data_IF_749761380804
#
_entry.id   IF_749761380804
#
_cell.length_a   1.000
_cell.length_b   1.000
_cell.length_c   1.000
_cell.angle_alpha   90.00
_cell.angle_beta   90.00
_cell.angle_gamma   90.00
#
_symmetry.space_group_name_H-M   'P 1'
#
loop_
_entity.id
_entity.type
_entity.pdbx_description
1 polymer ?
#
# COMPACT_ATOMS: atom_id res chain seq x y z
N UNK A 1 10.60 -75.39 -0.82
CA UNK A 1 9.88 -74.54 -1.94
C UNK A 1 9.60 -73.27 -1.48
N UNK A 2 10.31 -72.24 -2.57
CA UNK A 2 11.11 -70.96 -2.11
C UNK A 2 9.72 -69.97 -3.09
N UNK A 3 8.75 -69.13 -2.18
CA UNK A 3 8.20 -67.98 -2.72
C UNK A 3 8.87 -66.86 -2.92
N UNK A 4 9.09 -66.44 -4.29
CA UNK A 4 9.89 -65.36 -4.32
C UNK A 4 8.37 -63.96 -4.48
N UNK A 5 8.53 -62.82 -3.48
CA UNK A 5 7.67 -62.01 -3.91
C UNK A 5 8.88 -61.02 -4.90
N UNK A 6 7.52 -60.86 -5.95
CA UNK A 6 8.27 -59.63 -6.77
C UNK A 6 7.23 -58.21 -6.28
N UNK A 7 8.16 -57.25 -6.36
CA UNK A 7 8.20 -56.27 -6.10
C UNK A 7 7.57 -55.27 -7.08
N UNK A 8 6.90 -54.63 -7.57
CA UNK A 8 6.57 -53.62 -8.58
C UNK A 8 5.98 -52.48 -7.81
N UNK A 9 7.37 -51.96 -8.82
CA UNK A 9 7.42 -49.75 -8.89
C UNK A 9 6.69 -49.36 -9.75
N UNK A 10 5.37 -49.17 -9.42
CA UNK A 10 4.54 -48.22 -9.58
C UNK A 10 5.17 -46.69 -10.31
N UNK A 11 5.34 -46.49 -11.10
CA UNK A 11 6.13 -45.35 -11.86
C UNK A 11 4.45 -44.45 -11.95
N UNK A 12 4.55 -43.09 -11.12
CA UNK A 12 3.44 -42.43 -11.06
C UNK A 12 4.22 -41.37 -12.32
N UNK A 13 3.87 -41.26 -13.46
CA UNK A 13 4.08 -40.68 -14.36
C UNK A 13 2.58 -39.18 -13.46
N UNK A 14 3.19 -38.17 -12.62
CA UNK A 14 2.46 -37.73 -13.10
C UNK A 14 2.27 -36.13 -14.36
N UNK A 15 1.37 -36.46 -14.89
CA UNK A 15 0.95 -35.39 -16.10
C UNK A 15 0.52 -34.09 -15.11
N UNK A 16 1.24 -33.26 -15.61
CA UNK A 16 0.96 -31.74 -15.01
C UNK A 16 0.17 -31.64 -16.40
N UNK A 17 -0.97 -31.54 -16.26
CA UNK A 17 -2.30 -30.95 -17.15
C UNK A 17 -1.86 -29.56 -16.74
N UNK A 18 -1.17 -28.68 -17.69
CA UNK A 18 -1.01 -27.27 -17.38
C UNK A 18 -2.39 -26.81 -17.97
N UNK A 19 -3.28 -26.56 -17.16
CA UNK A 19 -4.67 -25.53 -17.66
C UNK A 19 -3.72 -24.39 -17.93
N UNK A 20 -4.23 -24.19 -19.46
CA UNK A 20 -3.71 -23.13 -20.47
C UNK A 20 -4.58 -21.91 -19.88
N UNK A 21 -4.30 -20.35 -19.05
CA UNK A 21 -4.81 -19.78 -18.95
C UNK A 21 -5.48 -19.32 -19.70
N UNK A 22 -6.91 -19.03 -19.72
CA UNK A 22 -7.24 -18.02 -20.77
C UNK A 22 -6.84 -16.65 -21.07
N UNK A 23 -6.72 -15.94 -21.84
CA UNK A 23 -6.25 -14.78 -22.00
C UNK A 23 -7.15 -13.71 -21.24
N UNK A 24 -6.68 -12.82 -20.45
CA UNK A 24 -7.31 -11.85 -19.38
C UNK A 24 -8.41 -10.86 -20.78
N UNK A 25 -9.38 -10.46 -20.43
CA UNK A 25 -9.90 -9.57 -21.65
C UNK A 25 -9.08 -8.42 -21.14
N UNK A 26 -8.71 -7.43 -22.87
CA UNK A 26 -8.07 -6.71 -22.76
C UNK A 26 -8.47 -5.48 -21.91
N UNK A 27 -7.82 -4.47 -21.27
CA UNK A 27 -8.18 -3.21 -21.04
C UNK A 27 -9.33 -2.32 -21.41
N UNK A 28 -10.32 -2.08 -20.83
CA UNK A 28 -11.07 -0.92 -21.76
C UNK A 28 -10.56 0.41 -22.34
N UNK A 29 -11.23 0.87 -23.31
CA UNK A 29 -10.59 1.67 -24.32
C UNK A 29 -10.59 2.55 -22.80
N UNK A 30 -9.11 3.56 -23.31
CA UNK A 30 -8.79 4.38 -22.33
C UNK A 30 -9.68 5.42 -22.14
N UNK A 31 -10.40 5.21 -22.75
CA UNK A 31 -11.97 6.63 -21.94
C UNK A 31 -12.95 5.79 -21.83
N UNK A 32 -13.13 4.79 -21.35
CA UNK A 32 -14.28 4.10 -20.37
C UNK A 32 -14.36 3.83 -19.12
N UNK A 33 -13.04 3.62 -18.53
CA UNK A 33 -12.70 3.72 -17.31
C UNK A 33 -13.52 4.90 -16.10
N UNK A 34 -13.67 5.86 -16.54
CA UNK A 34 -14.00 7.43 -15.90
C UNK A 34 -15.02 7.52 -16.48
N UNK A 35 -16.66 7.24 -15.75
CA UNK A 35 -17.75 7.68 -16.53
C UNK A 35 -18.71 8.36 -15.33
N UNK A 36 -18.17 9.26 -14.60
CA UNK A 36 -19.06 9.79 -13.33
C UNK A 36 -19.31 11.24 -14.29
N UNK A 37 -20.60 11.34 -13.38
CA UNK A 37 -21.43 12.62 -13.34
C UNK A 37 -21.84 12.65 -12.42
N UNK A 38 -22.08 14.35 -12.35
CA UNK A 38 -21.48 14.99 -13.49
C UNK A 38 -19.53 14.64 -13.66
N UNK A 39 -19.08 15.36 -14.42
CA UNK A 39 -17.57 15.77 -15.20
C UNK A 39 -17.33 16.21 -13.75
N UNK A 40 -15.94 16.24 -13.76
CA UNK A 40 -14.93 17.46 -12.06
C UNK A 40 -15.23 18.62 -13.28
N UNK A 41 -15.96 19.33 -12.21
CA UNK A 41 -15.21 20.54 -12.09
C UNK A 41 -14.11 21.22 -11.71
N UNK A 42 -13.36 22.25 -12.28
CA UNK A 42 -12.35 22.46 -12.39
C UNK A 42 -12.07 23.80 -11.82
N UNK A 43 -13.28 24.58 -11.32
CA UNK A 43 -13.25 25.76 -10.95
C UNK A 43 -14.11 25.44 -9.52
N UNK A 44 -14.77 24.56 -8.87
CA UNK A 44 -14.85 24.07 -7.70
C UNK A 44 -13.82 23.07 -7.15
N UNK A 45 -12.47 24.14 -6.48
CA UNK A 45 -10.82 23.03 -6.31
C UNK A 45 -11.44 22.73 -4.69
N UNK A 46 -12.52 22.83 -4.35
CA UNK A 46 -12.75 22.01 -2.90
C UNK A 46 -13.51 20.38 -3.06
N UNK A 47 -14.56 20.68 -3.60
CA UNK A 47 -15.38 19.28 -4.23
C UNK A 47 -15.46 19.00 -5.35
N UNK A 48 -14.85 19.76 -6.50
CA UNK A 48 -14.75 19.41 -7.84
C UNK A 48 -16.53 19.15 -8.53
N UNK A 49 -17.16 19.70 -7.59
CA UNK A 49 -18.59 19.74 -8.29
C UNK A 49 -19.23 18.67 -7.89
N UNK A 50 -18.94 17.89 -7.01
CA UNK A 50 -19.35 16.49 -6.65
C UNK A 50 -19.87 16.45 -5.06
N UNK A 51 -21.25 16.30 -4.75
CA UNK A 51 -21.41 15.75 -3.42
C UNK A 51 -20.76 15.21 -2.38
N UNK A 52 -20.29 16.04 -1.32
CA UNK A 52 -19.72 15.43 0.07
C UNK A 52 -20.95 14.34 0.43
N UNK A 53 -19.94 12.91 0.64
CA UNK A 53 -20.92 11.57 1.22
C UNK A 53 -20.96 12.00 2.51
N UNK A 54 -22.24 11.47 3.39
CA UNK A 54 -22.44 11.43 4.35
C UNK A 54 -21.76 10.29 5.38
N UNK A 55 -20.60 10.62 5.89
CA UNK A 55 -19.76 10.22 6.83
C UNK A 55 -20.38 9.73 8.66
N UNK A 56 -20.57 8.28 8.54
CA UNK A 56 -20.69 8.13 9.96
C UNK A 56 -20.16 8.95 10.95
N UNK A 57 -18.73 8.94 10.94
CA UNK A 57 -17.36 9.48 12.02
C UNK A 57 -16.23 9.71 10.98
N UNK A 58 -15.63 10.81 11.22
CA UNK A 58 -14.69 11.07 11.30
C UNK A 58 -13.68 11.29 12.38
N UNK A 59 -12.68 10.35 12.39
CA UNK A 59 -11.64 10.49 13.75
C UNK A 59 -10.11 10.73 13.44
N UNK A 60 -9.30 11.79 14.19
CA UNK A 60 -8.16 11.97 14.23
C UNK A 60 -7.67 10.98 14.86
N UNK A 61 -6.89 9.93 14.58
CA UNK A 61 -6.39 8.97 15.23
C UNK A 61 -4.90 9.32 15.77
N UNK A 62 -3.89 10.06 14.99
CA UNK A 62 -2.94 10.98 15.35
C UNK A 62 -2.84 11.98 15.02
N UNK A 63 -2.08 12.92 16.05
CA UNK A 63 -2.04 14.28 15.84
C UNK A 63 0.03 14.76 15.98
N UNK A 64 0.45 14.42 14.87
CA UNK A 64 1.80 14.31 14.64
C UNK A 64 2.59 15.28 15.42
N UNK A 65 1.75 16.85 15.01
CA UNK A 65 1.76 18.15 15.51
C UNK A 65 2.20 18.26 17.29
N UNK A 66 0.92 17.50 17.92
CA UNK A 66 0.85 17.52 18.95
C UNK A 66 2.27 17.03 19.78
N UNK A 67 2.84 15.83 19.13
CA UNK A 67 3.69 15.07 20.09
C UNK A 67 5.34 15.49 19.41
N UNK A 68 5.48 16.37 18.65
CA UNK A 68 6.81 16.83 18.15
C UNK A 68 7.13 16.11 17.16
N UNK A 69 6.28 15.00 16.49
CA UNK A 69 6.46 14.67 14.92
C UNK A 69 5.38 14.93 13.69
N UNK A 70 6.01 16.06 13.30
CA UNK A 70 5.52 16.63 12.10
C UNK A 70 5.48 15.86 10.74
N UNK A 71 5.30 14.70 10.61
CA UNK A 71 5.76 13.93 10.06
C UNK A 71 4.61 12.66 10.08
N UNK A 72 3.54 12.17 9.49
CA UNK A 72 2.64 11.36 9.89
C UNK A 72 2.38 10.75 8.10
N UNK A 73 2.61 9.38 8.16
CA UNK A 73 2.19 8.65 6.50
C UNK A 73 2.08 7.33 6.73
N UNK A 74 1.94 6.55 5.28
CA UNK A 74 1.58 5.40 5.27
C UNK A 74 0.78 4.57 6.06
N UNK A 75 -0.42 5.04 6.19
CA UNK A 75 -1.59 4.36 6.62
C UNK A 75 -1.66 2.88 5.92
N UNK A 76 -1.96 1.90 6.71
CA UNK A 76 -2.70 0.61 6.13
C UNK A 76 -3.39 -0.13 7.90
N UNK A 77 -4.76 -0.33 7.06
CA UNK A 77 -5.82 -0.85 7.73
C UNK A 77 -5.72 -2.60 7.71
N UNK A 78 -5.76 -3.11 8.41
CA UNK A 78 -6.65 -4.77 8.69
C UNK A 78 -7.58 -4.39 9.60
N UNK A 79 -8.40 -6.01 9.35
CA UNK A 79 -9.61 -6.21 10.09
C UNK A 79 -9.99 -7.82 10.01
N UNK A 80 -9.33 -7.90 11.41
CA UNK A 80 -9.43 -9.82 11.43
C UNK A 80 -11.05 -10.63 11.62
N UNK A 81 -12.04 -9.39 12.04
CA UNK A 81 -13.21 -9.52 12.30
C UNK A 81 -13.66 -9.40 13.80
N UNK A 82 -12.78 -8.84 14.43
CA UNK A 82 -13.33 -8.62 15.84
C UNK A 82 -12.37 -7.01 16.19
N UNK A 83 -10.98 -6.90 15.87
CA UNK A 83 -10.77 -5.37 15.53
C UNK A 83 -10.03 -5.35 14.40
N UNK A 84 -9.71 -3.60 14.55
CA UNK A 84 -9.31 -2.96 13.33
C UNK A 84 -8.02 -2.45 13.94
N UNK A 85 -6.97 -3.01 12.87
CA UNK A 85 -5.62 -2.41 13.32
C UNK A 85 -5.44 -1.79 12.57
N UNK A 86 -4.44 -0.32 13.11
CA UNK A 86 -4.02 1.01 11.57
C UNK A 86 -2.88 0.88 11.90
N UNK A 87 -1.74 0.68 11.25
CA UNK A 87 -0.28 0.93 11.40
C UNK A 87 -0.34 1.97 10.28
N UNK A 88 1.13 3.16 10.58
CA UNK A 88 1.12 4.51 10.49
C UNK A 88 2.67 4.26 10.23
N UNK A 89 3.50 5.53 9.54
CA UNK A 89 4.58 5.92 9.91
C UNK A 89 5.00 7.22 10.24
N UNK A 90 5.60 7.12 11.47
CA UNK A 90 5.59 8.90 11.93
C UNK A 90 7.01 9.45 11.93
N UNK A 91 7.59 10.69 11.78
CA UNK A 91 8.71 10.89 11.98
C UNK A 91 9.18 12.45 12.87
N UNK A 92 9.91 13.18 12.89
CA UNK A 92 10.37 13.93 13.83
C UNK A 92 9.82 14.86 12.90
N UNK A 93 10.19 15.15 11.60
CA UNK A 93 10.35 15.98 10.62
C UNK A 93 9.67 15.78 9.23
N UNK A 94 10.90 14.87 8.54
CA UNK A 94 10.85 14.76 7.12
C UNK A 94 10.22 13.49 7.05
N UNK A 95 9.66 13.12 5.36
CA UNK A 95 9.65 11.87 4.72
C UNK A 95 10.88 11.19 4.89
N UNK A 96 10.80 9.86 5.26
CA UNK A 96 12.02 9.02 4.91
C UNK A 96 13.19 8.85 5.09
N UNK A 97 13.38 10.12 6.68
CA UNK A 97 14.27 10.37 7.02
C UNK A 97 14.77 9.43 8.35
N UNK A 98 15.96 9.40 8.95
CA UNK A 98 16.31 8.60 10.15
C UNK A 98 15.59 9.43 11.23
N UNK A 99 14.75 8.57 12.02
CA UNK A 99 14.17 8.67 12.76
C UNK A 99 12.61 8.36 12.80
N UNK A 100 12.62 8.26 11.54
CA UNK A 100 11.18 7.36 11.28
C UNK A 100 11.06 6.31 11.89
N UNK A 101 9.70 5.81 12.18
CA UNK A 101 9.06 4.73 13.00
C UNK A 101 7.90 3.99 12.51
N UNK A 102 7.47 2.73 12.94
CA UNK A 102 6.48 2.44 12.43
C UNK A 102 5.81 2.52 13.91
N UNK A 103 4.65 2.83 13.75
CA UNK A 103 3.23 2.50 15.07
C UNK A 103 2.15 2.23 15.03
N UNK A 104 1.57 1.67 15.77
CA UNK A 104 0.52 0.56 15.57
C UNK A 104 -0.63 1.91 16.69
N UNK A 105 -2.34 1.46 16.33
CA UNK A 105 -3.09 1.62 17.04
C UNK A 105 -4.11 0.43 16.29
N UNK A 106 -5.16 0.44 17.74
CA UNK A 106 -6.18 -0.37 17.19
C UNK A 106 -7.97 -0.34 17.43
N UNK A 107 -8.68 -0.55 16.83
CA UNK A 107 -10.28 -0.08 17.49
C UNK A 107 -11.25 -1.59 17.50
N UNK A 108 -12.17 -1.37 18.32
CA UNK A 108 -12.49 -3.16 18.86
C UNK A 108 -13.80 -2.56 18.82
N UNK A 109 -14.52 -1.20 17.91
CA UNK A 109 -15.60 -0.78 18.06
C UNK A 109 -16.06 -0.65 16.20
N UNK A 110 -15.46 -0.69 15.60
CA UNK A 110 -15.91 -1.01 14.42
C UNK A 110 -15.02 0.51 13.58
N UNK A 111 -13.87 1.20 14.26
CA UNK A 111 -13.09 2.03 14.15
C UNK A 111 -13.92 3.58 14.73
N UNK A 112 -14.53 3.59 15.39
CA UNK A 112 -14.96 4.42 16.06
C UNK A 112 -14.03 5.30 17.45
N UNK A 113 -13.27 4.73 18.03
CA UNK A 113 -12.45 4.50 18.97
C UNK A 113 -11.33 3.64 18.65
N UNK A 114 -9.98 4.47 19.04
CA UNK A 114 -8.60 4.15 18.87
C UNK A 114 -7.67 3.78 20.09
N UNK A 115 -7.14 2.75 20.24
CA UNK A 115 -6.06 2.84 21.48
C UNK A 115 -5.26 4.33 20.94
N UNK A 116 -4.22 4.30 22.44
CA UNK A 116 -3.35 5.19 22.16
C UNK A 116 -2.42 4.33 21.28
N UNK A 117 -1.80 5.20 20.12
CA UNK A 117 -0.40 4.85 19.09
C UNK A 117 0.21 4.27 20.17
N UNK A 118 1.13 3.34 19.57
CA UNK A 118 2.38 2.76 20.19
C UNK A 118 3.70 2.31 19.30
N UNK A 119 4.70 2.99 19.53
CA UNK A 119 5.88 2.90 18.58
C UNK A 119 6.37 1.39 18.77
N UNK A 120 6.08 0.07 17.23
CA UNK A 120 5.87 -1.37 17.07
C UNK A 120 7.49 -1.45 16.62
N UNK A 121 7.94 -0.26 15.55
CA UNK A 121 9.69 -0.79 15.00
C UNK A 121 10.10 0.85 15.45
N UNK A 122 11.01 0.82 16.38
CA UNK A 122 12.01 1.96 16.41
C UNK A 122 12.82 2.57 15.39
N UNK A 123 13.27 3.93 15.61
CA UNK A 123 14.21 4.28 14.74
C UNK A 123 15.32 3.54 14.93
N UNK A 124 15.75 3.61 13.32
CA UNK A 124 17.13 2.67 12.93
C UNK A 124 18.34 3.59 12.95
N UNK A 125 18.86 4.24 14.57
CA UNK A 125 20.08 5.17 14.68
C UNK A 125 21.36 4.32 14.84
N UNK A 126 22.22 4.58 14.71
CA UNK A 126 23.91 3.99 14.92
C UNK A 126 23.95 4.33 16.27
N UNK A 127 24.93 3.91 16.54
CA UNK A 127 25.51 4.39 18.37
C UNK A 127 26.15 6.01 18.86
N UNK A 128 26.20 5.98 16.98
CA UNK A 128 27.03 7.45 17.32
C UNK A 128 26.11 8.54 16.80
N UNK A 129 24.66 8.33 16.71
CA UNK A 129 23.71 8.83 16.36
C UNK A 129 22.75 9.27 17.33
N UNK A 130 22.41 9.90 18.26
CA UNK A 130 22.65 9.75 19.88
C UNK A 130 20.98 10.60 19.57
N UNK A 131 20.60 11.15 18.46
CA UNK A 131 19.29 11.90 18.29
C UNK A 131 18.80 11.75 16.99
N UNK A 132 17.69 12.02 16.31
CA UNK A 132 16.70 12.01 15.05
C UNK A 132 17.50 13.24 14.68
N UNK A 133 17.15 13.29 13.33
CA UNK A 133 17.46 14.96 12.64
C UNK A 133 17.29 15.11 11.32
N UNK A 134 17.01 16.23 10.50
CA UNK A 134 16.27 16.28 9.70
C UNK A 134 16.77 15.82 8.67
N UNK A 135 16.15 15.75 7.06
CA UNK A 135 16.58 14.83 6.08
C UNK A 135 18.13 15.93 5.94
N UNK A 136 18.02 17.14 5.56
CA UNK A 136 19.08 18.16 5.29
C UNK A 136 20.47 17.88 6.06
N UNK A 137 20.45 17.58 7.36
CA UNK A 137 21.13 17.01 8.40
C UNK A 137 21.79 15.89 7.79
N UNK A 138 21.04 14.93 7.74
CA UNK A 138 21.55 13.55 7.02
C UNK A 138 22.61 13.56 5.82
N UNK A 139 21.88 14.29 4.98
CA UNK A 139 22.44 14.84 3.33
C UNK A 139 23.92 15.27 3.47
N UNK A 140 23.86 16.22 4.38
CA UNK A 140 25.21 17.23 4.28
C UNK A 140 26.54 16.36 5.24
N UNK A 141 25.99 15.53 5.77
CA UNK A 141 27.02 14.30 6.19
C UNK A 141 27.14 13.48 5.41
N UNK A 142 26.61 13.04 4.12
CA UNK A 142 26.53 11.77 3.51
C UNK A 142 26.24 10.82 4.00
N UNK A 143 25.06 10.60 4.82
CA UNK A 143 24.89 9.48 5.96
C UNK A 143 23.95 8.98 5.18
N UNK A 144 23.15 7.74 4.90
CA UNK A 144 22.26 6.89 4.44
C UNK A 144 21.34 6.93 5.31
N UNK A 145 19.62 7.48 5.17
CA UNK A 145 18.24 7.50 5.95
C UNK A 145 17.98 6.33 5.86
N UNK A 146 17.81 6.01 7.28
CA UNK A 146 17.01 4.52 7.01
C UNK A 146 15.50 5.15 8.07
N UNK A 147 14.54 4.73 7.33
CA UNK A 147 13.29 4.62 7.38
C UNK A 147 12.04 3.20 7.34
N UNK A 148 11.20 3.32 7.82
CA UNK A 148 9.98 1.83 7.80
C UNK A 148 8.71 2.93 7.53
N UNK A 149 8.03 1.94 6.25
CA UNK A 149 6.95 2.03 5.68
C UNK A 149 6.30 0.77 5.94
N UNK A 150 4.87 1.34 6.67
CA UNK A 150 3.98 0.58 6.76
C UNK A 150 3.25 -0.09 5.55
N UNK A 151 3.29 -1.18 5.23
CA UNK A 151 3.22 -1.70 3.83
C UNK A 151 2.04 -2.79 3.98
N UNK A 152 1.84 -3.72 5.16
CA UNK A 152 0.60 -4.34 5.21
C UNK A 152 0.54 -5.25 6.70
N UNK A 153 -0.87 -5.66 6.99
CA UNK A 153 -0.62 -7.13 8.05
C UNK A 153 -0.78 -8.32 7.28
N UNK A 154 -0.21 -9.23 7.82
CA UNK A 154 -0.05 -10.32 7.27
C UNK A 154 -0.54 -11.00 8.26
N UNK A 155 -2.07 -12.13 8.19
CA UNK A 155 -2.65 -13.22 9.34
C UNK A 155 -1.49 -14.59 8.95
N UNK A 156 -0.78 -15.06 9.55
CA UNK A 156 -0.26 -16.17 9.32
C UNK A 156 -1.00 -17.28 10.15
N UNK A 157 -1.71 -16.88 11.15
CA UNK A 157 -2.40 -18.42 11.61
C UNK A 157 -3.63 -17.43 11.82
N UNK A 158 -4.85 -18.02 12.59
CA UNK A 158 -5.84 -17.61 13.77
C UNK A 158 -5.47 -16.77 14.68
N UNK A 159 -4.18 -16.83 15.79
CA UNK A 159 -3.64 -16.26 16.48
C UNK A 159 -2.16 -15.73 16.26
N UNK A 160 -1.93 -15.39 15.40
CA UNK A 160 -0.61 -14.67 14.56
C UNK A 160 -1.11 -13.90 13.47
N UNK A 161 -0.70 -12.59 13.97
CA UNK A 161 -0.63 -11.54 13.01
C UNK A 161 0.91 -10.79 13.21
N UNK A 162 1.20 -10.49 11.75
CA UNK A 162 2.32 -9.77 11.98
C UNK A 162 1.90 -8.50 11.15
N UNK A 163 2.74 -7.08 12.10
CA UNK A 163 2.84 -5.26 11.17
C UNK A 163 3.83 -5.66 10.64
N UNK A 164 3.66 -5.73 8.95
CA UNK A 164 4.90 -5.40 8.26
C UNK A 164 5.12 -3.85 7.92
N UNK A 165 6.76 -3.88 7.76
CA UNK A 165 7.07 -2.72 7.21
C UNK A 165 8.09 -3.12 6.61
N UNK A 166 7.92 -2.00 5.01
CA UNK A 166 9.34 -1.88 3.79
C UNK A 166 10.34 -1.28 4.79
N UNK A 167 11.82 -1.44 4.34
CA UNK A 167 12.79 -0.40 4.67
C UNK A 167 12.73 0.24 3.65
N UNK A 168 13.01 1.83 3.43
CA UNK A 168 13.49 2.75 2.88
C UNK A 168 14.86 3.46 2.81
N UNK A 169 15.71 3.30 2.28
CA UNK A 169 17.42 3.75 2.56
C UNK A 169 17.17 5.40 0.99
N UNK A 170 17.27 6.12 1.52
CA UNK A 170 17.14 7.40 1.05
C UNK A 170 19.10 7.89 1.06
N UNK A 171 19.45 7.83 0.09
CA UNK A 171 20.34 9.18 0.04
C UNK A 171 20.71 10.34 -0.96
N UNK A 172 21.13 11.21 -0.71
CA UNK A 172 21.43 12.49 -0.97
C UNK A 172 22.88 13.39 -1.22
N UNK A 173 23.20 12.87 -1.82
CA UNK A 173 24.84 13.52 -1.82
C UNK A 173 25.54 14.58 -2.20
N UNK A 174 24.62 14.96 -3.69
CA UNK A 174 24.62 15.38 -4.83
C UNK A 174 23.38 15.30 -5.40
N UNK A 175 23.44 16.39 -6.79
CA UNK A 175 22.20 16.08 -7.73
C UNK A 175 22.00 14.45 -8.70
N UNK A 176 23.28 14.51 -8.88
CA UNK A 176 23.57 12.92 -9.65
C UNK A 176 23.82 11.62 -8.84
N UNK A 177 24.27 12.33 -7.26
CA UNK A 177 24.17 11.28 -6.57
C UNK A 177 23.36 10.65 -5.21
N UNK A 178 21.80 11.13 -5.68
CA UNK A 178 20.64 10.73 -5.02
C UNK A 178 19.55 9.73 -5.23
N UNK A 179 18.65 8.76 -4.62
CA UNK A 179 18.22 8.30 -4.50
C UNK A 179 17.35 7.16 -3.58
N UNK A 180 16.99 6.27 -3.68
CA UNK A 180 16.17 5.41 -2.93
C UNK A 180 16.71 3.70 -3.20
N UNK A 181 17.10 3.43 -2.24
CA UNK A 181 17.32 1.85 -2.17
C UNK A 181 16.26 1.27 -0.91
N UNK A 182 16.43 -0.07 -0.44
CA UNK A 182 16.29 -0.80 0.38
C UNK A 182 16.26 -1.85 1.06
N UNK A 183 16.82 -1.88 2.24
CA UNK A 183 17.46 -3.41 2.85
C UNK A 183 16.82 -4.75 3.22
N UNK A 184 14.97 -4.45 2.60
CA UNK A 184 14.53 -5.91 3.21
C UNK A 184 13.10 -5.00 3.89
N UNK A 185 12.24 -6.10 4.01
CA UNK A 185 11.38 -6.13 5.21
C UNK A 185 11.24 -6.37 6.53
N UNK A 186 11.11 -5.74 7.32
CA UNK A 186 10.93 -5.88 9.01
C UNK A 186 9.38 -6.02 9.69
N UNK A 187 9.44 -6.93 9.93
CA UNK A 187 7.74 -7.42 10.43
C UNK A 187 8.24 -7.74 12.20
N UNK A 188 6.65 -7.40 12.35
CA UNK A 188 6.50 -7.77 14.05
C UNK A 188 5.57 -8.31 14.25
N UNK A 189 5.01 -9.29 15.40
CA UNK A 189 4.15 -9.93 15.18
C UNK A 189 3.25 -8.86 16.66
N UNK A 190 1.92 -8.90 16.37
CA UNK A 190 1.36 -8.44 17.24
C UNK A 190 -0.08 -9.58 17.86
N UNK A 191 -0.24 -9.56 18.86
CA UNK A 191 -1.53 -10.56 19.62
C UNK A 191 -2.51 -10.16 19.62
N UNK A 192 -3.79 -10.86 19.85
CA UNK A 192 -5.69 -10.83 19.71
C UNK A 192 -5.74 -9.42 20.27
N UNK A 193 -5.53 -8.81 21.14
CA UNK A 193 -5.35 -7.74 21.85
C UNK A 193 -4.64 -6.51 21.38
N UNK A 194 -4.22 -6.90 20.31
CA UNK A 194 -3.52 -5.68 19.12
C UNK A 194 -2.03 -4.92 20.04
N UNK A 195 -1.43 -5.95 20.64
CA UNK A 195 -0.41 -5.36 21.62
C UNK A 195 0.77 -6.21 20.30
N UNK A 196 1.85 -5.81 20.54
CA UNK A 196 3.54 -6.24 19.90
C UNK A 196 3.74 -7.18 20.80
N UNK A 197 4.24 -7.90 19.78
CA UNK A 197 4.86 -9.92 20.44
C UNK A 197 6.17 -9.88 19.83
N UNK A 198 7.17 -10.31 21.09
CA UNK A 198 7.75 -10.44 21.07
C UNK A 198 9.16 -9.20 20.18
N UNK A 199 10.34 -10.07 19.63
CA UNK A 199 11.10 -8.58 19.22
C UNK A 199 10.80 -8.54 17.21
N UNK A 200 10.88 -7.31 16.98
CA UNK A 200 11.29 -7.60 15.35
C UNK A 200 12.13 -8.33 14.67
N UNK A 201 11.69 -8.99 13.17
CA UNK A 201 12.33 -9.49 12.67
C UNK A 201 12.23 -9.27 11.29
N UNK A 202 12.93 -9.71 10.45
CA UNK A 202 13.23 -9.89 9.07
C UNK A 202 11.99 -10.60 8.30
N UNK A 203 11.03 -10.39 7.37
CA UNK A 203 10.64 -11.06 6.72
C UNK A 203 11.39 -11.24 4.96
N UNK A 204 12.09 -10.63 4.54
CA UNK A 204 13.22 -10.42 3.61
C UNK A 204 14.00 -9.56 3.69
N UNK A 205 15.42 -9.86 3.90
CA UNK A 205 16.94 -9.10 3.80
C UNK A 205 17.40 -8.97 2.66
N UNK A 206 18.41 -8.42 2.29
CA UNK A 206 19.11 -8.22 0.87
C UNK A 206 21.15 -7.11 1.73
N UNK A 207 21.58 -7.21 0.48
CA UNK A 207 22.58 -6.83 0.72
C UNK A 207 22.84 -5.20 1.47
N UNK A 208 21.92 -3.90 1.09
CA UNK A 208 21.71 -3.12 1.85
C UNK A 208 21.44 -3.15 3.58
N UNK A 209 21.02 -4.18 4.02
CA UNK A 209 20.74 -4.08 5.50
C UNK A 209 22.28 -4.10 5.98
N UNK A 210 22.77 -4.90 5.29
CA UNK A 210 24.85 -4.36 6.04
C UNK A 210 25.52 -3.03 5.37
N UNK A 211 25.18 -2.79 4.24
CA UNK A 211 25.83 -1.69 4.03
C UNK A 211 24.98 -0.35 4.78
N UNK A 212 24.29 -0.24 5.29
CA UNK A 212 23.33 0.43 5.62
C UNK A 212 23.43 0.42 7.59
N UNK A 213 24.42 -0.78 7.43
CA UNK A 213 24.55 -1.22 8.87
C UNK A 213 22.94 -1.17 10.42
N UNK A 214 22.29 -2.27 9.57
CA UNK A 214 21.06 -2.25 10.46
C UNK A 214 21.90 -3.13 11.61
N UNK A 215 22.31 -4.13 11.29
CA UNK A 215 22.98 -4.89 12.77
C UNK A 215 23.40 -4.13 13.59
N UNK A 216 23.74 -3.08 13.26
CA UNK A 216 24.64 -1.43 14.61
C UNK A 216 23.48 -0.83 15.16
N UNK A 217 22.30 -1.10 14.97
CA UNK A 217 20.87 -0.25 15.22
C UNK A 217 20.64 -1.40 16.47
N UNK A 218 19.41 -0.79 17.05
CA UNK A 218 18.68 -0.81 17.98
C UNK A 218 17.87 -2.53 17.53
N UNK A 219 18.01 -2.51 16.22
CA UNK A 219 17.91 -4.28 15.35
C UNK A 219 18.32 -4.96 15.74
N UNK A 220 19.57 -4.55 15.39
CA UNK A 220 20.92 -5.81 15.38
C UNK A 220 21.18 -5.57 17.08
N UNK A 221 21.50 -4.76 17.66
CA UNK A 221 22.03 -4.39 19.48
C UNK A 221 21.32 -4.93 20.26
N UNK A 222 19.84 -4.07 19.96
CA UNK A 222 19.18 -4.53 21.19
C UNK A 222 18.18 -5.81 20.88
N UNK A 223 17.76 -6.01 19.75
CA UNK A 223 16.50 -7.01 19.36
C UNK A 223 17.68 -8.36 18.80
N UNK A 224 18.51 -8.22 18.51
CA UNK A 224 19.62 -9.54 17.52
C UNK A 224 18.86 -9.89 16.39
N UNK A 225 18.03 -8.71 16.09
CA UNK A 225 17.14 -8.76 15.05
C UNK A 225 17.39 -10.40 14.11
N UNK A 226 16.83 -11.27 14.01
CA UNK A 226 16.67 -12.85 12.87
C UNK A 226 15.76 -12.48 11.61
N UNK A 227 15.89 -13.39 10.88
CA UNK A 227 14.56 -13.74 9.81
C UNK A 227 13.99 -14.55 10.60
N UNK A 228 12.09 -14.36 10.38
CA UNK A 228 10.97 -14.30 11.33
C UNK A 228 10.54 -15.53 11.04
N UNK A 229 10.24 -16.72 12.59
CA UNK A 229 9.72 -17.88 11.84
C UNK A 229 8.66 -18.31 10.75
N UNK A 230 8.05 -17.40 10.53
CA UNK A 230 7.00 -16.98 9.28
C UNK A 230 7.24 -16.34 8.06
N UNK A 231 8.85 -16.17 7.91
CA UNK A 231 8.98 -15.14 6.76
C UNK A 231 8.77 -15.54 5.60
N UNK A 232 8.71 -16.99 5.22
CA UNK A 232 8.20 -17.74 3.59
C UNK A 232 6.75 -17.46 3.55
N UNK A 233 6.03 -17.14 4.67
CA UNK A 233 4.44 -17.64 4.33
C UNK A 233 4.35 -15.94 4.60
N UNK A 234 4.46 -14.99 5.86
CA UNK A 234 4.75 -13.64 4.99
C UNK A 234 4.86 -13.19 3.42
N UNK A 235 6.16 -13.72 2.84
CA UNK A 235 6.85 -13.19 1.67
C UNK A 235 5.61 -13.70 0.75
N UNK A 236 5.20 -15.07 0.94
CA UNK A 236 4.33 -15.31 -0.29
C UNK A 236 2.72 -15.01 -0.72
N UNK A 237 2.22 -14.50 1.01
CA UNK A 237 1.13 -13.69 1.38
C UNK A 237 1.62 -12.05 0.66
N UNK A 238 2.74 -11.48 0.62
CA UNK A 238 2.47 -10.73 0.06
C UNK A 238 2.94 -10.40 -1.01
N UNK A 239 2.98 -11.56 -2.12
CA UNK A 239 3.26 -11.52 -3.63
C UNK A 239 1.85 -12.21 -4.23
N UNK A 240 0.75 -12.30 -3.33
CA UNK A 240 -0.53 -12.72 -4.20
C UNK A 240 -1.37 -11.51 -4.13
N UNK A 241 -2.10 -11.21 -5.51
CA UNK A 241 -2.73 -10.32 -5.94
C UNK A 241 -3.78 -9.55 -5.17
N UNK A 242 -4.13 -9.82 -4.16
CA UNK A 242 -5.11 -9.27 -3.22
C UNK A 242 -4.70 -8.59 -2.74
N UNK A 243 -3.12 -8.86 -2.21
CA UNK A 243 -2.51 -8.06 -0.64
C UNK A 243 -1.03 -7.82 -1.23
N UNK A 244 -0.26 -7.54 -2.82
CA UNK A 244 0.58 -6.98 -2.96
C UNK A 244 1.08 -5.94 -2.55
N UNK A 245 1.59 -4.92 -1.19
CA UNK A 245 1.75 -4.12 -0.98
C UNK A 245 2.23 -3.21 -2.25
N UNK A 246 1.76 -1.13 -1.92
CA UNK A 246 1.84 -0.71 -2.79
C UNK A 246 4.04 -0.83 -2.93
N UNK A 247 4.58 -1.28 -2.65
CA UNK A 247 6.32 -0.95 -2.53
C UNK A 247 6.48 -2.15 -2.16
N UNK A 248 8.25 -2.33 -2.47
CA UNK A 248 8.95 -3.73 -2.73
C UNK A 248 10.19 -3.30 -2.69
N UNK A 249 11.49 -4.00 -1.96
CA UNK A 249 12.78 -3.61 -2.12
C UNK A 249 13.29 -3.52 -3.71
N UNK A 250 12.47 -4.47 -4.49
CA UNK A 250 13.03 -4.07 -6.01
C UNK A 250 12.52 -2.86 -6.59
N UNK A 251 11.24 -2.86 -6.35
CA UNK A 251 10.23 -1.36 -6.64
C UNK A 251 11.25 -0.09 -6.44
N UNK A 252 11.44 0.23 -5.27
CA UNK A 252 12.82 0.85 -4.60
C UNK A 252 13.80 0.92 -5.32
N UNK A 253 14.81 0.59 -5.96
CA UNK A 253 15.49 -0.04 -6.47
C UNK A 253 15.70 0.30 -8.36
N UNK A 254 14.58 0.01 -8.43
CA UNK A 254 14.11 0.01 -10.13
C UNK A 254 13.05 0.73 -10.51
N UNK A 255 13.28 1.22 -11.77
CA UNK A 255 11.89 1.88 -11.92
C UNK A 255 11.23 0.71 -13.14
N UNK A 256 10.09 0.75 -12.88
CA UNK A 256 8.80 -0.13 -13.63
C UNK A 256 8.26 0.67 -14.67
N UNK A 257 8.69 0.60 -16.18
CA UNK A 257 8.31 1.11 -17.17
C UNK A 257 6.51 0.39 -17.74
N UNK A 258 5.70 1.51 -17.69
CA UNK A 258 3.99 0.97 -18.30
C UNK A 258 4.56 0.39 -19.80
N UNK A 259 3.49 -0.01 -20.45
CA UNK A 259 3.68 -0.36 -21.57
C UNK A 259 3.72 0.50 -22.63
N UNK A 260 4.11 2.14 -22.62
CA UNK A 260 4.74 2.98 -23.37
C UNK A 260 5.92 2.98 -23.02
N UNK A 261 6.46 2.21 -22.24
CA UNK A 261 8.23 2.05 -22.02
C UNK A 261 8.51 3.95 -21.61
N UNK A 262 7.15 4.08 -20.98
CA UNK A 262 8.03 5.77 -21.36
C UNK A 262 7.46 5.91 -19.74
N UNK A 263 6.79 5.43 -19.12
CA UNK A 263 5.96 6.40 -17.74
C UNK A 263 6.61 5.23 -16.32
N UNK A 264 7.39 6.01 -15.41
CA UNK A 264 7.50 4.88 -14.04
C UNK A 264 6.03 4.85 -13.32
N UNK A 265 5.93 3.63 -12.93
CA UNK A 265 4.62 3.33 -12.45
C UNK A 265 5.25 2.48 -11.19
N UNK A 266 4.37 2.94 -9.96
CA UNK A 266 5.05 2.89 -8.64
C UNK A 266 3.65 2.25 -7.64
N UNK A 267 3.38 2.10 -6.85
CA UNK A 267 2.46 1.52 -5.73
C UNK A 267 1.35 1.43 -6.35
N UNK A 268 1.26 0.20 -6.65
CA UNK A 268 0.04 -0.62 -7.13
C UNK A 268 -0.97 -0.41 -6.35
N UNK A 269 -2.21 -0.74 -6.19
CA UNK A 269 -3.28 -0.97 -4.90
C UNK A 269 -3.27 -2.32 -5.14
N UNK A 270 -3.99 -2.90 -4.44
CA UNK A 270 -4.31 -4.54 -4.23
C UNK A 270 -5.40 -4.33 -5.28
N UNK A 271 -5.21 -5.67 -5.90
CA UNK A 271 -6.27 -6.41 -6.80
C UNK A 271 -7.60 -6.81 -6.63
N UNK A 272 -8.37 -6.55 -7.70
CA UNK A 272 -9.80 -7.42 -7.39
C UNK A 272 -10.23 -8.35 -8.42
N UNK A 273 -11.02 -9.90 -7.81
CA UNK A 273 -10.73 -10.59 -9.35
C UNK A 273 -12.22 -10.37 -9.63
N UNK A 274 -12.25 -10.61 -11.26
CA UNK A 274 -13.49 -10.15 -12.65
C UNK A 274 -13.46 -11.46 -12.65
N UNK A 275 -14.57 -12.45 -12.33
CA UNK A 275 -15.20 -13.56 -12.65
C UNK A 275 -16.12 -14.43 -11.95
N UNK A 276 -16.55 -15.15 -12.39
CA UNK A 276 -17.83 -16.15 -11.27
C UNK A 276 -17.05 -17.09 -10.50
N UNK A 277 -16.37 -16.82 -9.29
CA UNK A 277 -16.56 -18.29 -8.52
C UNK A 277 -17.11 -19.04 -8.29
N UNK A 278 -18.20 -19.87 -9.01
CA UNK A 278 -18.90 -20.77 -9.15
C UNK A 278 -18.06 -22.35 -8.03
N UNK A 279 -18.75 -21.92 -6.74
CA UNK A 279 -18.28 -22.68 -5.96
C UNK A 279 -18.70 -24.12 -6.28
N UNK A 280 -17.77 -25.29 -6.25
CA UNK A 280 -17.78 -26.71 -6.49
C UNK A 280 -17.94 -27.56 -7.68
N UNK A 281 -17.18 -28.59 -8.08
CA UNK A 281 -16.11 -29.28 -8.88
C UNK A 281 -17.05 -28.90 -10.50
N UNK A 282 -17.44 -27.54 -10.76
CA UNK A 282 -17.70 -27.98 -12.28
C UNK A 282 -17.21 -26.28 -12.94
N UNK A 283 -16.09 -26.68 -13.91
CA UNK A 283 -15.48 -26.02 -15.05
C UNK A 283 -15.56 -24.48 -14.62
N UNK A 284 -14.30 -23.95 -13.67
CA UNK A 284 -14.10 -22.28 -13.67
C UNK A 284 -14.17 -21.67 -14.72
N UNK A 285 -15.16 -21.11 -14.55
CA UNK A 285 -15.40 -20.16 -16.13
C UNK A 285 -14.54 -18.89 -15.56
N UNK A 286 -13.75 -18.49 -17.12
CA UNK A 286 -12.64 -17.45 -16.92
C UNK A 286 -12.82 -16.40 -16.04
N UNK A 287 -11.79 -15.93 -15.96
CA UNK A 287 -12.05 -14.42 -15.13
C UNK A 287 -10.28 -13.58 -14.68
N UNK A 288 -10.13 -12.66 -14.35
CA UNK A 288 -9.09 -11.91 -14.36
C UNK A 288 -8.62 -11.09 -12.98
N UNK A 289 -7.72 -10.81 -12.76
CA UNK A 289 -7.34 -10.30 -11.61
C UNK A 289 -7.24 -8.50 -12.28
N UNK A 290 -7.43 -7.25 -11.59
CA UNK A 290 -7.67 -6.16 -11.88
C UNK A 290 -6.59 -5.06 -11.18
N UNK A 291 -5.93 -4.41 -11.04
CA UNK A 291 -5.31 -3.54 -10.15
C UNK A 291 -5.17 -2.13 -10.89
N UNK A 292 -4.50 -1.02 -9.85
CA UNK A 292 -4.23 0.31 -10.48
C UNK A 292 -2.69 0.02 -9.58
N UNK A 293 -2.50 1.39 -10.97
CA UNK A 293 -0.97 1.81 -10.57
C UNK A 293 -0.72 3.29 -10.67
N UNK A 294 -0.33 4.32 -9.40
CA UNK A 294 0.45 5.26 -10.08
C UNK A 294 1.51 5.57 -10.80
N UNK A 295 1.47 6.59 -11.37
CA UNK A 295 2.24 7.36 -12.14
C UNK A 295 3.36 8.18 -11.16
N UNK A 296 4.59 7.74 -11.54
CA UNK A 296 5.78 8.80 -10.84
C UNK A 296 6.62 9.40 -11.31
N UNK A 297 6.57 9.61 -12.58
CA UNK A 297 7.42 10.39 -13.37
C UNK A 297 7.17 11.26 -13.15
N UNK A 298 8.51 11.88 -13.84
CA UNK A 298 9.59 13.47 -13.61
C UNK A 298 7.91 14.42 -13.86
N UNK A 299 8.08 15.66 -13.99
CA UNK A 299 7.04 16.79 -13.87
C UNK A 299 6.66 16.60 -15.76
N UNK A 300 7.64 16.53 -16.49
CA UNK A 300 7.40 16.74 -17.81
C UNK A 300 6.98 15.25 -18.43
N UNK A 301 6.71 14.45 -17.77
CA UNK A 301 6.30 13.14 -18.50
C UNK A 301 4.89 12.84 -18.02
N UNK A 302 4.68 12.85 -16.65
CA UNK A 302 3.47 12.28 -15.44
C UNK A 302 2.48 12.30 -16.50
N UNK A 303 1.56 11.54 -15.96
CA UNK A 303 0.17 11.70 -17.14
C UNK A 303 -0.80 12.05 -16.06
N UNK A 304 -0.92 12.27 -15.01
CA UNK A 304 -1.88 12.59 -14.18
C UNK A 304 -3.19 11.53 -14.27
N UNK A 305 -2.63 10.41 -14.21
CA UNK A 305 -4.01 9.31 -14.53
C UNK A 305 -3.87 8.25 -13.82
N UNK A 306 -4.72 7.12 -13.66
CA UNK A 306 -4.23 5.59 -13.31
C UNK A 306 -3.74 5.33 -14.05
N UNK A 307 -3.29 4.34 -13.50
CA UNK A 307 -2.93 3.48 -14.85
C UNK A 307 -3.61 1.77 -14.37
N UNK A 308 -3.65 1.05 -15.29
CA UNK A 308 -4.59 -0.35 -14.82
C UNK A 308 -3.50 -1.31 -15.54
N UNK A 309 -3.56 -2.93 -14.75
CA UNK A 309 -3.31 -3.71 -15.07
C UNK A 309 -3.94 -4.81 -14.95
N UNK A 310 -3.90 -6.32 -15.92
CA UNK A 310 -4.71 -6.98 -15.43
C UNK A 310 -4.26 -8.37 -15.86
N UNK A 311 -4.32 -9.38 -14.83
CA UNK A 311 -4.21 -10.99 -15.63
C UNK A 311 -4.86 -12.29 -14.92
N UNK A 312 -4.72 -13.00 -15.89
CA UNK A 312 -5.69 -14.19 -15.40
C UNK A 312 -5.10 -15.18 -14.94
N UNK A 313 -3.78 -14.88 -14.61
CA UNK A 313 -3.10 -16.12 -13.48
C UNK A 313 -3.74 -15.25 -12.15
N UNK A 314 -4.43 -16.85 -11.85
CA UNK A 314 -5.18 -16.33 -10.28
C UNK A 314 -4.19 -16.63 -9.01
N UNK A 315 -2.78 -17.01 -9.46
CA UNK A 315 -1.73 -16.89 -8.89
C UNK A 315 -0.89 -15.43 -8.95
N UNK A 316 -1.17 -14.94 -9.94
CA UNK A 316 -0.47 -13.50 -10.48
C UNK A 316 1.01 -13.86 -10.96
N UNK A 317 1.03 -15.23 -11.71
CA UNK A 317 2.41 -16.14 -11.59
C UNK A 317 3.90 -14.73 -12.66
N UNK A 318 2.33 -13.90 -13.63
CA UNK A 318 2.94 -13.53 -15.26
C UNK A 318 3.20 -11.81 -14.26
N UNK A 319 2.90 -11.15 -13.40
CA UNK A 319 2.95 -9.60 -13.19
C UNK A 319 3.81 -9.83 -11.76
N UNK A 320 4.52 -8.21 -11.74
CA UNK A 320 4.86 -7.59 -10.14
C UNK A 320 3.93 -8.15 -9.06
N UNK A 321 4.69 -8.98 -8.08
CA UNK A 321 6.03 -8.98 -7.77
C UNK A 321 7.13 -10.48 -7.95
N UNK A 322 5.98 -10.83 -8.77
CA UNK A 322 6.45 -12.10 -8.85
C UNK A 322 7.75 -12.15 -10.35
N UNK A 323 7.40 -11.09 -10.87
CA UNK A 323 7.74 -11.06 -11.95
C UNK A 323 8.64 -9.74 -12.18
N UNK A 324 9.70 -9.41 -11.89
CA UNK A 324 10.59 -8.22 -11.58
C UNK A 324 11.24 -7.77 -12.96
N UNK A 325 10.84 -7.03 -13.89
CA UNK A 325 11.20 -6.56 -15.26
C UNK A 325 10.50 -4.95 -15.09
N UNK A 326 11.87 -4.50 -15.91
CA UNK A 326 11.81 -3.10 -16.44
C UNK A 326 10.69 -2.73 -17.02
N UNK A 327 10.81 -2.74 -18.45
CA UNK A 327 9.86 -3.26 -19.20
C UNK A 327 9.05 -4.22 -20.00
N UNK A 328 8.24 -4.19 -20.92
CA UNK A 328 7.35 -5.17 -21.59
C UNK A 328 6.28 -5.51 -20.61
N UNK A 329 5.81 -4.50 -19.51
CA UNK A 329 4.86 -4.36 -18.59
C UNK A 329 3.18 -4.43 -19.46
N UNK A 330 2.40 -5.13 -19.59
CA UNK A 330 0.92 -4.80 -19.51
C UNK A 330 -0.11 -3.66 -18.92
N UNK A 331 0.79 -2.53 -18.30
CA UNK A 331 -0.14 -1.52 -17.77
C UNK A 331 -0.29 -0.39 -18.85
N UNK A 332 -1.29 -0.20 -18.53
CA UNK A 332 -1.92 0.61 -19.50
C UNK A 332 -2.55 1.94 -19.02
N UNK A 333 -2.74 3.27 -19.55
CA UNK A 333 -3.19 4.35 -19.42
C UNK A 333 -4.90 4.14 -19.59
N UNK A 334 -5.55 4.71 -18.01
CA UNK A 334 -6.95 4.79 -17.97
C UNK A 334 -7.30 6.60 -18.54
N UNK A 335 -8.08 6.82 -18.28
CA UNK A 335 -9.06 7.72 -17.92
C UNK A 335 -9.12 8.34 -16.87
N UNK A 336 -9.28 7.75 -15.61
CA UNK A 336 -9.30 8.20 -14.74
C UNK A 336 -8.29 9.36 -14.22
N UNK A 337 -8.57 10.59 -13.48
CA UNK A 337 -7.70 11.74 -13.39
C UNK A 337 -7.39 11.17 -12.23
N UNK A 338 -5.77 11.82 -11.83
CA UNK A 338 -5.12 11.87 -10.69
C UNK A 338 -4.67 13.04 -10.26
N UNK A 339 -4.08 13.00 -9.18
CA UNK A 339 -3.04 14.26 -8.78
C UNK A 339 -1.93 13.89 -8.76
N UNK A 340 -1.42 12.64 -8.69
CA UNK A 340 -0.26 11.91 -8.22
C UNK A 340 -0.26 11.59 -6.83
N UNK A 341 -0.85 10.58 -6.23
CA UNK A 341 -1.32 9.97 -4.94
C UNK A 341 -1.91 8.91 -5.02
N UNK A 342 -1.46 8.28 -4.40
CA UNK A 342 -1.77 6.73 -4.16
C UNK A 342 -3.38 6.49 -3.91
N UNK A 343 -3.63 5.09 -4.43
CA UNK A 343 -5.28 5.13 -4.41
C UNK A 343 -5.16 3.44 -3.82
N UNK A 344 -6.25 3.49 -3.39
CA UNK A 344 -7.10 2.34 -2.92
C UNK A 344 -8.23 1.70 -3.48
N UNK A 345 -7.87 0.45 -4.51
CA UNK A 345 -8.89 -0.23 -4.97
C UNK A 345 -9.54 -0.96 -3.91
N UNK A 346 -10.91 -1.50 -3.82
CA UNK A 346 -11.37 -2.71 -2.67
C UNK A 346 -12.77 -2.78 -3.73
N UNK A 347 -13.32 -4.31 -2.73
CA UNK A 347 -14.81 -4.66 -3.17
C UNK A 347 -15.55 -4.03 -1.85
N UNK A 348 -16.68 -4.04 -2.18
CA UNK A 348 -18.29 -4.00 -1.17
C UNK A 348 -19.02 -5.35 -0.87
N UNK A 349 -19.47 -5.71 0.24
CA UNK A 349 -20.00 -6.65 0.88
C UNK A 349 -20.67 -7.23 -0.78
N UNK A 350 -21.29 -6.45 -1.43
CA UNK A 350 -22.49 -6.86 -2.63
C UNK A 350 -21.74 -7.14 -3.99
N UNK A 351 -20.09 -7.01 -4.10
CA UNK A 351 -19.66 -6.97 -5.42
C UNK A 351 -19.21 -5.92 -6.18
N UNK A 352 -19.60 -4.79 -5.46
CA UNK A 352 -19.26 -3.66 -6.68
C UNK A 352 -18.08 -2.70 -5.76
N UNK A 353 -17.16 -2.22 -6.58
CA UNK A 353 -15.85 -2.02 -6.83
C UNK A 353 -15.74 -0.47 -5.86
N UNK A 354 -14.59 -0.10 -5.09
CA UNK A 354 -14.76 1.17 -4.84
C UNK A 354 -13.43 1.48 -4.93
N UNK A 355 -13.03 2.88 -5.51
CA UNK A 355 -12.01 3.53 -5.76
C UNK A 355 -11.46 4.33 -4.81
N UNK A 356 -10.69 4.68 -3.79
CA UNK A 356 -10.34 6.06 -2.90
C UNK A 356 -9.38 6.92 -3.42
N UNK A 357 -9.15 7.77 -3.80
CA UNK A 357 -7.99 8.59 -4.47
C UNK A 357 -8.59 10.01 -4.34
N UNK A 358 -7.72 10.47 -5.08
CA UNK A 358 -7.28 11.88 -5.36
C UNK A 358 -7.64 12.87 -6.83
N UNK A 359 -8.99 12.78 -7.41
CA UNK A 359 -9.40 12.55 -8.73
C UNK A 359 -9.00 13.99 -9.54
N UNK A 360 -8.33 15.10 -8.80
CA UNK A 360 -8.32 16.52 -9.41
C UNK A 360 -6.87 16.71 -10.21
N UNK A 361 -6.82 16.35 -11.12
CA UNK A 361 -5.28 16.76 -11.62
C UNK A 361 -5.40 18.42 -11.45
N UNK A 362 -4.53 19.13 -10.86
CA UNK A 362 -4.21 20.63 -10.57
C UNK A 362 -2.54 20.54 -10.75
N UNK A 363 -2.17 21.97 -11.20
CA UNK A 363 -0.99 22.63 -10.93
C UNK A 363 -0.03 22.83 -10.13
N UNK A 364 -1.03 23.17 -8.86
CA UNK A 364 -0.89 23.18 -7.28
C UNK A 364 -0.32 21.97 -6.49
N UNK A 365 -0.93 20.43 -7.27
CA UNK A 365 -0.53 19.73 -6.59
C UNK A 365 -1.44 19.04 -5.03
N UNK A 366 -2.23 20.18 -4.95
CA UNK A 366 -3.39 20.18 -3.93
C UNK A 366 -4.09 18.58 -3.79
N UNK A 367 -4.07 17.79 -2.65
CA UNK A 367 -4.68 16.37 -2.66
C UNK A 367 -5.77 16.74 -2.35
N UNK A 368 -6.88 17.47 -3.27
CA UNK A 368 -8.00 17.62 -2.53
C UNK A 368 -9.39 17.53 -3.99
N UNK A 369 -10.34 17.40 -3.64
CA UNK A 369 -10.73 15.89 -2.61
C UNK A 369 -10.35 15.18 -2.47
N UNK A 370 -10.34 13.98 -1.42
CA UNK A 370 -10.26 12.89 -0.83
C UNK A 370 -11.30 12.01 -1.57
N UNK A 371 -11.74 11.67 -2.25
CA UNK A 371 -12.89 10.96 -3.36
C UNK A 371 -12.91 9.43 -2.86
N UNK A 372 -14.61 8.91 -2.91
CA UNK A 372 -14.78 7.40 -3.33
C UNK A 372 -15.24 7.32 -4.69
N UNK A 373 -15.27 6.65 -5.70
CA UNK A 373 -15.42 6.42 -6.82
C UNK A 373 -16.35 4.69 -7.20
N UNK A 374 -17.30 4.44 -7.47
CA UNK A 374 -17.89 3.29 -6.87
C UNK A 374 -18.03 2.82 -8.83
N UNK A 375 -17.90 1.25 -8.75
CA UNK A 375 -18.31 0.93 -10.32
C UNK A 375 -19.10 -0.30 -9.81
N UNK A 376 -20.38 -0.34 -10.30
CA UNK A 376 -21.72 -1.46 -9.93
C UNK A 376 -21.47 -2.80 -10.57
N UNK A 377 -21.54 -4.04 -10.17
CA UNK A 377 -21.69 -5.53 -10.62
C UNK A 377 -20.48 -5.65 -11.24
N UNK A 378 -20.55 -5.86 -12.69
CA UNK A 378 -19.10 -6.44 -13.57
C UNK A 378 -18.84 -5.45 -14.20
N UNK A 379 -19.47 -4.20 -14.13
CA UNK A 379 -18.91 -3.29 -14.74
C UNK A 379 -17.41 -2.45 -14.81
N UNK A 380 -16.35 -2.14 -15.50
CA UNK A 380 -15.11 -2.13 -15.05
C UNK A 380 -15.27 -0.32 -15.20
N UNK A 381 -16.20 0.33 -15.73
CA UNK A 381 -16.76 1.81 -15.75
C UNK A 381 -16.67 2.39 -14.03
N UNK A 382 -16.63 3.37 -13.32
CA UNK A 382 -16.66 3.92 -12.35
C UNK A 382 -17.72 4.94 -12.75
N UNK A 383 -18.94 5.29 -12.37
CA UNK A 383 -19.67 5.69 -12.62
C UNK A 383 -20.97 6.75 -11.64
N UNK A 384 -20.58 6.29 -10.04
CA UNK A 384 -20.44 6.76 -8.94
C UNK A 384 -19.16 7.22 -8.39
N UNK A 385 -19.64 8.24 -7.71
CA UNK A 385 -18.60 9.30 -6.74
C UNK A 385 -19.25 10.20 -6.02
N UNK A 386 -18.57 10.00 -4.88
CA UNK A 386 -18.72 11.16 -3.75
C UNK A 386 -17.59 11.38 -3.22
N UNK A 387 -17.61 12.82 -2.54
CA UNK A 387 -16.59 13.68 -1.35
C UNK A 387 -16.39 12.90 -0.62
N UNK A 388 -15.18 12.33 0.00
CA UNK A 388 -14.77 11.89 1.36
C UNK A 388 -14.59 12.70 2.08
N UNK A 389 -13.54 13.85 1.37
CA UNK A 389 -13.01 14.97 2.72
C UNK A 389 -12.24 16.30 1.88
N UNK A 390 -12.27 16.79 2.34
CA UNK A 390 -11.90 18.64 2.18
C UNK A 390 -11.61 19.51 3.30
N UNK A 391 -11.67 19.32 4.38
CA UNK A 391 -11.35 20.15 5.43
C UNK A 391 -9.74 20.17 6.08
N UNK A 392 -8.92 19.93 5.35
CA UNK A 392 -8.01 19.55 5.90
C UNK A 392 -6.83 21.12 6.48
N UNK A 393 -6.08 20.94 7.23
CA UNK A 393 -5.40 22.49 7.41
C UNK A 393 -4.15 22.90 6.46
N UNK A 394 -4.40 24.35 6.12
CA UNK A 394 -4.20 24.65 4.85
C UNK A 394 -3.04 24.96 5.26
N UNK A 395 -2.26 24.80 6.67
CA UNK A 395 -0.88 25.36 7.37
C UNK A 395 -0.06 23.76 7.34
N UNK A 396 1.02 23.46 6.80
CA UNK A 396 1.88 22.53 6.69
C UNK A 396 3.36 22.87 8.09
N UNK A 397 3.80 21.86 9.14
CA UNK A 397 4.97 22.10 9.77
C UNK A 397 5.82 21.91 8.38
N UNK A 398 6.75 23.01 8.25
CA UNK A 398 8.22 23.18 7.47
C UNK A 398 8.89 21.74 7.93
N UNK A 399 9.20 21.53 6.66
CA UNK A 399 10.19 20.13 6.69
C UNK A 399 11.75 20.37 5.87
N UNK A 400 12.29 19.70 5.66
CA UNK A 400 13.71 20.27 5.06
C UNK A 400 13.86 19.39 3.55
N UNK A 401 12.86 18.50 3.39
CA UNK A 401 13.09 17.91 2.08
C UNK A 401 12.00 18.65 0.87
N UNK A 402 10.99 19.05 1.05
CA UNK A 402 10.29 20.34 0.29
C UNK A 402 9.44 19.27 -0.18
N UNK A 403 9.00 17.50 0.48
CA UNK A 403 7.91 16.92 -0.04
C UNK A 403 6.62 16.06 0.79
N UNK A 404 6.35 16.91 1.47
CA UNK A 404 5.33 17.22 2.26
C UNK A 404 4.23 18.15 1.31
N UNK A 405 2.72 17.10 1.12
CA UNK A 405 2.15 18.35 0.39
C UNK A 405 0.90 18.54 1.48
N UNK A 406 0.26 19.63 0.53
CA UNK A 406 -1.17 19.94 1.23
C UNK A 406 -2.29 18.66 0.94
N UNK A 407 -3.51 18.67 1.92
CA UNK A 407 -4.62 18.23 1.85
C UNK A 407 -4.36 16.28 2.20
N UNK A 408 -5.27 15.48 1.71
CA UNK A 408 -5.47 13.93 2.49
C UNK A 408 -4.76 13.10 1.35
N UNK A 409 -4.13 12.57 1.67
CA UNK A 409 -3.64 11.15 0.85
C UNK A 409 -3.25 10.14 1.32
N UNK A 410 -3.00 9.15 0.43
CA UNK A 410 -2.28 7.62 0.79
C UNK A 410 -3.66 6.79 1.18
N UNK A 411 -4.62 7.17 0.71
CA UNK A 411 -6.19 6.39 1.37
C UNK A 411 -5.69 4.52 1.56
N UNK A 412 -5.81 4.00 2.30
CA UNK A 412 -6.22 2.46 2.85
C UNK A 412 -7.57 2.18 3.49
N UNK A 413 -7.91 0.86 2.94
CA UNK A 413 -9.38 0.66 3.39
C UNK A 413 -9.58 -0.63 3.87
N UNK A 414 -10.66 -0.85 4.99
CA UNK A 414 -11.30 -2.01 5.39
C UNK A 414 -12.61 -1.99 5.17
N UNK A 415 -13.13 -3.30 5.04
CA UNK A 415 -14.94 -3.31 5.10
C UNK A 415 -14.99 -3.92 6.46
N UNK A 416 -15.41 -3.24 7.88
CA UNK A 416 -16.09 -3.85 8.82
C UNK A 416 -17.58 -3.79 8.85
N UNK A 417 -18.13 -4.97 9.25
CA UNK A 417 -19.54 -5.17 9.67
C UNK A 417 -20.34 -4.20 8.68
N UNK A 418 -19.89 -4.58 7.46
CA UNK A 418 -20.51 -3.70 6.22
C UNK A 418 -20.55 -1.92 6.14
N UNK A 419 -19.57 -1.71 6.70
CA UNK A 419 -19.38 -0.58 6.86
C UNK A 419 -17.90 -0.25 5.99
N UNK A 420 -17.29 0.73 5.59
CA UNK A 420 -16.81 1.46 4.96
C UNK A 420 -15.43 1.72 6.13
N UNK A 421 -14.11 1.40 6.73
CA UNK A 421 -13.49 2.27 7.29
C UNK A 421 -12.22 2.61 5.93
N UNK A 422 -12.13 3.77 5.76
CA UNK A 422 -10.81 4.34 5.35
C UNK A 422 -10.04 4.79 6.19
N UNK A 423 -8.85 5.37 6.09
CA UNK A 423 -7.11 5.53 6.65
C UNK A 423 -7.28 6.40 5.65
N UNK A 424 -6.15 7.31 6.21
CA UNK A 424 -5.95 8.23 5.37
C UNK A 424 -4.70 9.38 5.79
N UNK A 425 -3.58 10.41 5.54
CA UNK A 425 -3.09 11.27 5.76
C UNK A 425 -3.41 12.13 5.69
N UNK A 426 -3.64 13.19 6.34
CA UNK A 426 -3.89 15.30 6.22
C UNK A 426 -2.45 15.50 6.32
N UNK A 427 -1.75 16.24 5.35
CA UNK A 427 -0.90 17.06 5.10
C UNK A 427 0.27 16.11 5.11
N UNK A 428 0.28 15.07 5.27
CA UNK A 428 1.53 13.87 5.43
C UNK A 428 1.69 14.54 7.13
N UNK A 429 1.08 14.75 8.24
CA UNK A 429 1.48 15.28 9.62
C UNK A 429 0.44 14.19 10.84
N UNK A 430 -0.95 13.88 10.17
CA UNK A 430 -1.72 13.68 10.93
C UNK A 430 -2.48 12.43 10.19
N UNK A 431 -2.99 11.13 10.94
CA UNK A 431 -3.51 10.31 10.66
C UNK A 431 -5.27 10.24 10.90
N UNK A 432 -5.64 10.43 10.02
CA UNK A 432 -7.15 10.06 9.81
C UNK A 432 -7.47 8.63 9.18
N UNK A 433 -9.41 8.83 10.26
CA UNK A 433 -10.28 7.57 9.68
C UNK A 433 -11.53 7.78 9.69
N UNK A 434 -12.13 7.52 8.59
CA UNK A 434 -13.14 7.95 8.25
C UNK A 434 -14.43 6.80 8.09
N UNK A 435 -15.19 6.50 8.51
CA UNK A 435 -16.42 5.29 8.69
C UNK A 435 -17.64 5.82 7.68
N UNK A 436 -18.02 5.15 6.79
CA UNK A 436 -18.96 5.40 5.43
C UNK A 436 -19.81 4.16 5.31
N UNK A 437 -21.07 4.21 5.28
CA UNK A 437 -21.96 3.59 5.07
C UNK A 437 -21.75 3.31 3.52
N UNK A 438 -21.65 2.37 2.66
CA UNK A 438 -21.86 1.79 1.62
C UNK A 438 -22.80 2.36 0.66
N UNK A 439 -24.18 1.97 1.94
CA UNK A 439 -25.61 2.74 1.03
C UNK A 439 -25.06 4.17 0.71
N UNK A 440 -24.65 5.13 1.30
CA UNK A 440 -24.46 6.07 1.05
C UNK A 440 -23.08 6.38 -0.38
N UNK A 441 -22.54 5.24 -0.81
CA UNK A 441 -22.17 5.44 -2.25
C UNK A 441 -23.17 5.18 -3.35
N UNK A 442 -23.64 6.30 -3.68
CA UNK A 442 -24.54 6.22 -4.95
C UNK A 442 -23.92 6.00 -6.17
#
# INVERSE_FOLDING_TARGET
>A
MTIRALYLAALSTSALYGAQAGTPPPPLAPGEYWQVSPPINYSDPIYAGWPQLKVDKEVVVYRGTDVGRTYAHHPELYYDGHRVYLQYSSAPIDEDSTGQESWLTTSVDGGYTWSPSVSILPEALLPNQTTAANYSYWCDHRIYQRAVHPIAFVPVSRDTLYAVSQTTLRYCWGDDAKGTKAAGRIARAIDEEGNPVGDPCWSSQNEWAYEVRYNETVYGTEYGMKMCEHAEQIEAYLREPATTPAWGSWLYATKLYAADDTHDMQEPTRAVWFGDDEGGCKKHRGGHWERFWRDISGSDTISHAVWVEHTASRSGDDWYPKVEQQRGNAIYRTNIPCVGSKQHLGLLPGGDRFLVHNPRNNTERLRQPLTIATSRGRSRAYTGIGVLKTDANTTIAPDTRGIKRLMFSYPTAVVVEGKLVVSYSENKENIWVSIVDPANLL
#
